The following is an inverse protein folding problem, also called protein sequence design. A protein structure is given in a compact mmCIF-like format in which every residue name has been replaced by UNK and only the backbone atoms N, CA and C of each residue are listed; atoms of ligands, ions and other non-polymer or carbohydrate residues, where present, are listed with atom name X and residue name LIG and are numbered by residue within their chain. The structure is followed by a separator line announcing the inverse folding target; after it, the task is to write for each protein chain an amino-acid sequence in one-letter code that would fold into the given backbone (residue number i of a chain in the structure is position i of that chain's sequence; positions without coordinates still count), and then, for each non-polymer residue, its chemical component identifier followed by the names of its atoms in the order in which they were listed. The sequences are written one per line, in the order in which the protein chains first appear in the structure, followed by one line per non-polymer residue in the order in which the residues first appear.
data_IF_310549450945
#
_entry.id   IF_310549450945
#
_cell.length_a   1.000
_cell.length_b   1.000
_cell.length_c   1.000
_cell.angle_alpha   90.00
_cell.angle_beta   90.00
_cell.angle_gamma   90.00
#
_symmetry.space_group_name_H-M   'P 1'
#
loop_
_entity.id
_entity.type
_entity.pdbx_description
1 polymer ?
#
# COMPACT_ATOMS: atom_id res chain seq x y z
N UNK A 1 22.60 -5.25 -0.09
CA UNK A 1 21.78 -5.28 0.91
C UNK A 1 20.39 -6.62 0.45
N UNK A 2 19.84 -6.30 -1.02
CA UNK A 2 18.70 -6.68 -1.80
C UNK A 2 19.18 -8.16 -2.18
N UNK A 3 20.56 -8.40 -3.04
CA UNK A 3 20.83 -9.01 -4.25
C UNK A 3 21.15 -10.75 -2.82
N UNK A 4 21.53 -10.41 -1.89
CA UNK A 4 21.63 -11.29 -1.00
C UNK A 4 20.58 -11.78 -0.06
N UNK A 5 19.67 -11.14 0.45
CA UNK A 5 18.24 -11.03 0.91
C UNK A 5 17.79 -12.84 0.93
N UNK A 6 17.58 -13.20 -0.23
CA UNK A 6 17.13 -14.88 -0.31
C UNK A 6 17.98 -15.75 0.94
N UNK A 7 19.78 -15.28 0.63
CA UNK A 7 20.38 -16.23 1.69
C UNK A 7 20.51 -16.12 2.73
N UNK A 8 20.25 -14.31 2.62
CA UNK A 8 20.11 -14.18 4.43
C UNK A 8 18.61 -14.35 4.76
N UNK A 9 17.83 -15.03 3.96
CA UNK A 9 16.31 -15.85 4.68
C UNK A 9 16.84 -16.68 5.11
N UNK A 10 17.48 -17.81 4.65
CA UNK A 10 17.76 -19.57 4.85
C UNK A 10 18.66 -19.26 5.93
N UNK A 11 19.27 -18.02 6.49
CA UNK A 11 19.85 -18.24 7.66
C UNK A 11 19.05 -17.57 8.87
N UNK A 12 17.40 -17.18 8.74
CA UNK A 12 16.60 -16.77 9.70
C UNK A 12 16.39 -15.36 9.59
N UNK A 13 17.05 -14.52 8.79
CA UNK A 13 17.05 -13.16 8.63
C UNK A 13 16.09 -12.78 7.52
N UNK A 14 15.08 -12.02 7.96
CA UNK A 14 14.49 -11.10 7.07
C UNK A 14 14.70 -9.58 6.88
N UNK A 15 14.87 -9.78 5.63
CA UNK A 15 15.34 -7.92 4.74
C UNK A 15 13.59 -7.50 4.52
N UNK A 16 13.21 -6.15 5.25
CA UNK A 16 11.69 -5.72 4.65
C UNK A 16 12.44 -4.34 4.19
N UNK A 17 12.33 -3.82 2.91
CA UNK A 17 11.95 -2.60 2.69
C UNK A 17 10.97 -1.73 3.55
N UNK A 18 11.13 -0.69 3.78
CA UNK A 18 10.53 0.49 4.19
C UNK A 18 10.62 1.50 3.05
N UNK A 19 9.40 1.92 2.73
CA UNK A 19 9.07 3.44 2.17
C UNK A 19 8.06 3.92 2.25
N UNK A 20 8.04 5.50 2.11
CA UNK A 20 6.98 6.27 2.18
C UNK A 20 6.54 6.78 1.11
N UNK A 21 5.04 7.02 0.52
CA UNK A 21 4.63 7.65 -0.46
C UNK A 21 3.71 8.83 0.09
N UNK A 22 4.33 9.60 0.15
CA UNK A 22 3.15 10.89 0.52
C UNK A 22 2.56 11.24 -1.05
N UNK A 23 1.64 12.13 -0.93
CA UNK A 23 0.57 12.98 -1.46
C UNK A 23 -0.08 12.35 -2.24
N UNK A 24 -0.50 10.69 -1.81
CA UNK A 24 -1.59 9.80 -2.79
C UNK A 24 -2.72 10.36 -2.35
N UNK A 25 -3.31 10.35 -3.82
CA UNK A 25 -4.87 11.32 -3.76
C UNK A 25 -5.77 9.95 -3.76
N UNK A 26 -6.81 10.15 -2.95
CA UNK A 26 -7.88 9.40 -2.38
C UNK A 26 -8.77 10.05 -3.65
N UNK A 27 -8.99 8.91 -4.43
CA UNK A 27 -9.92 9.17 -5.86
C UNK A 27 -10.95 8.39 -5.89
N UNK A 28 -12.50 8.54 -5.77
CA UNK A 28 -13.47 8.10 -6.23
C UNK A 28 -13.79 8.62 -7.66
N UNK A 29 -14.55 7.68 -8.31
CA UNK A 29 -14.80 7.53 -9.77
C UNK A 29 -16.08 8.30 -9.19
N UNK A 30 -16.50 9.63 -9.93
CA UNK A 30 -18.03 10.18 -9.81
C UNK A 30 -19.27 9.55 -10.56
N UNK A 31 -18.74 8.67 -11.23
CA UNK A 31 -19.68 7.71 -12.18
C UNK A 31 -19.61 6.79 -12.42
N UNK A 32 -20.81 5.80 -12.62
CA UNK A 32 -20.08 4.14 -13.06
C UNK A 32 -19.21 4.12 -14.10
N UNK A 33 -18.36 2.84 -14.63
CA UNK A 33 -17.50 2.71 -16.02
C UNK A 33 -19.06 2.46 -17.00
N UNK A 34 -19.34 3.22 -18.27
CA UNK A 34 -20.04 2.70 -19.60
C UNK A 34 -20.06 0.94 -19.63
N UNK A 35 -20.87 0.45 -20.03
CA UNK A 35 -20.76 -0.85 -20.57
C UNK A 35 -19.84 -0.86 -21.89
N UNK A 36 -18.94 -2.08 -22.00
CA UNK A 36 -18.11 -2.02 -23.19
C UNK A 36 -19.18 -2.39 -24.73
N UNK A 37 -18.73 -1.46 -25.77
CA UNK A 37 -19.27 -1.70 -26.92
C UNK A 37 -18.20 -2.84 -28.11
N UNK A 38 -19.07 -3.22 -28.87
CA UNK A 38 -18.10 -3.90 -29.89
C UNK A 38 -17.65 -3.39 -30.86
N UNK A 39 -16.00 -3.12 -30.82
CA UNK A 39 -14.95 -1.98 -31.26
C UNK A 39 -14.49 -1.40 -30.64
N UNK A 40 -14.54 -1.17 -29.35
CA UNK A 40 -14.31 -0.27 -28.45
C UNK A 40 -13.60 -0.70 -27.09
N UNK A 41 -12.55 -0.19 -26.92
CA UNK A 41 -11.68 -0.49 -25.45
C UNK A 41 -12.71 -0.11 -24.36
N UNK A 42 -12.96 -0.81 -23.45
CA UNK A 42 -13.25 -0.45 -22.40
C UNK A 42 -12.79 1.38 -21.82
N UNK A 43 -14.17 2.49 -21.50
CA UNK A 43 -13.99 3.68 -21.81
C UNK A 43 -14.14 3.78 -19.82
N UNK A 44 -13.60 4.64 -19.27
CA UNK A 44 -13.32 4.55 -18.02
C UNK A 44 -14.17 5.64 -17.79
N UNK A 45 -14.12 6.07 -16.59
CA UNK A 45 -15.11 7.54 -16.10
C UNK A 45 -13.56 8.39 -15.88
N UNK A 46 -13.86 9.52 -16.12
CA UNK A 46 -12.60 10.01 -16.52
C UNK A 46 -12.81 11.58 -14.89
N UNK A 47 -14.14 11.86 -14.45
CA UNK A 47 -14.11 12.91 -13.37
C UNK A 47 -14.31 12.26 -12.55
N UNK A 48 -13.51 12.68 -11.27
CA UNK A 48 -13.23 12.13 -10.15
C UNK A 48 -13.62 12.83 -8.79
N UNK A 49 -14.09 12.11 -8.15
CA UNK A 49 -14.50 13.12 -5.88
C UNK A 49 -13.11 12.98 -5.58
N UNK A 50 -12.58 14.07 -5.62
CA UNK A 50 -10.96 14.22 -4.85
C UNK A 50 -11.52 14.30 -3.10
N UNK A 51 -11.20 13.61 -2.35
CA UNK A 51 -10.98 13.05 -0.84
C UNK A 51 -9.64 13.69 -0.18
N UNK A 52 -9.25 14.32 -0.73
CA UNK A 52 -7.61 15.06 -0.19
C UNK A 52 -6.39 14.24 -0.63
N UNK A 53 -5.19 14.16 0.07
CA UNK A 53 -4.19 13.19 -0.06
C UNK A 53 -3.89 13.12 1.05
N UNK A 54 -3.10 11.35 0.95
CA UNK A 54 -2.48 10.75 2.10
C UNK A 54 -1.37 10.28 1.82
N UNK A 55 -0.49 10.28 3.22
CA UNK A 55 0.55 9.85 3.12
C UNK A 55 0.85 8.35 3.72
N UNK A 56 1.22 7.39 3.24
CA UNK A 56 1.23 6.31 2.89
C UNK A 56 2.96 5.84 3.98
N UNK A 57 2.98 4.59 4.94
CA UNK A 57 4.00 4.11 5.20
C UNK A 57 3.87 2.35 4.61
N UNK A 58 4.82 1.65 3.61
CA UNK A 58 4.32 0.41 3.40
C UNK A 58 5.76 -0.08 3.56
N UNK A 59 5.44 -1.26 3.90
CA UNK A 59 6.88 -2.44 4.37
C UNK A 59 7.18 -3.35 3.20
N UNK A 60 7.72 -4.00 2.44
CA UNK A 60 7.51 -4.69 1.60
C UNK A 60 8.86 -5.74 1.63
N UNK A 61 8.28 -7.11 2.52
CA UNK A 61 9.31 -8.41 2.55
C UNK A 61 9.84 -8.92 0.95
N UNK A 62 11.03 -8.32 0.90
CA UNK A 62 11.99 -8.43 -0.45
C UNK A 62 11.77 -10.34 -0.84
N UNK A 63 11.69 -11.21 -0.03
CA UNK A 63 11.87 -12.83 -0.77
C UNK A 63 10.17 -12.83 -0.40
N UNK A 64 9.93 -12.54 0.15
CA UNK A 64 8.24 -13.11 -0.02
C UNK A 64 7.13 -12.61 -1.09
N UNK A 65 7.61 -11.15 -1.08
CA UNK A 65 7.06 -10.10 -2.14
C UNK A 65 6.14 -9.81 -1.31
N UNK A 66 5.27 -9.53 -0.38
CA UNK A 66 4.28 -9.11 0.00
C UNK A 66 4.47 -8.14 0.94
N UNK A 67 3.19 -7.27 0.87
CA UNK A 67 3.15 -6.28 1.99
C UNK A 67 2.69 -5.87 3.23
N UNK A 68 3.99 -5.84 4.16
CA UNK A 68 3.43 -6.08 6.02
C UNK A 68 2.98 -5.25 6.54
N UNK A 69 1.43 -5.04 7.28
CA UNK A 69 0.96 -4.06 7.92
C UNK A 69 1.24 -2.87 7.31
N UNK A 70 0.94 -2.45 6.22
CA UNK A 70 1.16 -0.39 5.88
C UNK A 70 0.47 -0.11 6.45
N UNK A 71 0.20 1.57 6.75
CA UNK A 71 -0.27 2.13 7.18
C UNK A 71 -0.67 3.49 6.52
N UNK A 72 -1.56 4.16 7.24
CA UNK A 72 -1.58 5.72 6.46
C UNK A 72 -2.33 6.89 7.20
N UNK A 73 -2.00 8.14 6.19
CA UNK A 73 -2.65 9.17 7.17
C UNK A 73 -2.83 10.31 6.39
N UNK A 74 -3.50 11.31 6.91
CA UNK A 74 -3.49 12.69 6.31
C UNK A 74 -1.85 13.60 6.50
N UNK A 75 -1.23 13.17 7.46
CA UNK A 75 0.41 13.97 7.82
C UNK A 75 1.09 13.03 7.06
N UNK A 76 2.23 13.53 7.52
CA UNK A 76 3.99 13.28 7.51
C UNK A 76 4.47 13.60 8.38
N UNK A 77 3.97 13.16 9.83
CA UNK A 77 4.58 13.88 10.82
C UNK A 77 5.86 12.79 11.47
N UNK A 78 6.44 12.53 12.33
CA UNK A 78 7.61 11.90 12.90
C UNK A 78 6.83 11.08 13.65
N UNK A 79 5.67 11.29 14.43
CA UNK A 79 4.93 10.61 15.74
C UNK A 79 4.31 9.61 14.57
N UNK A 80 3.66 9.71 13.28
CA UNK A 80 3.34 9.16 12.27
C UNK A 80 4.19 7.83 11.75
N UNK A 81 5.54 8.65 11.43
CA UNK A 81 6.59 7.34 10.94
C UNK A 81 6.69 6.29 12.62
N UNK A 82 6.94 7.29 13.69
CA UNK A 82 7.11 6.34 14.91
C UNK A 82 5.87 5.17 15.37
N UNK A 83 4.37 5.46 14.83
CA UNK A 83 3.66 5.09 15.45
C UNK A 83 3.53 3.86 14.15
N UNK A 84 3.94 3.71 13.00
CA UNK A 84 4.19 2.87 12.28
C UNK A 84 5.17 1.75 12.23
N UNK A 85 6.49 2.34 12.42
CA UNK A 85 7.62 1.64 12.87
C UNK A 85 7.24 0.57 14.65
N UNK A 86 6.30 0.84 15.19
CA UNK A 86 5.99 0.23 16.66
C UNK A 86 4.90 -0.75 15.74
N UNK A 87 4.11 -0.30 15.09
CA UNK A 87 3.25 -1.45 14.65
C UNK A 87 3.63 -2.40 14.11
N UNK A 88 4.64 -2.25 12.84
CA UNK A 88 5.53 -3.79 11.95
C UNK A 88 5.47 -4.25 13.20
N UNK A 89 6.79 -3.89 14.17
CA UNK A 89 7.75 -4.81 15.22
C UNK A 89 6.54 -5.34 15.82
N UNK A 90 5.24 -4.82 16.33
CA UNK A 90 4.07 -5.78 16.74
C UNK A 90 4.04 -7.03 16.16
N UNK A 91 3.87 -6.59 14.62
CA UNK A 91 3.92 -7.59 13.69
C UNK A 91 4.64 -8.65 13.50
N UNK A 92 5.38 -8.25 13.43
CA UNK A 92 6.74 -9.20 13.19
C UNK A 92 7.46 -9.87 14.18
N UNK A 93 7.12 -9.50 15.23
CA UNK A 93 7.84 -10.27 16.72
C UNK A 93 7.03 -10.68 17.41
N UNK A 94 6.00 -11.78 16.96
CA UNK A 94 4.93 -12.03 17.81
C UNK A 94 5.07 -13.20 19.07
N UNK A 95 6.38 -13.24 19.59
CA UNK A 95 6.52 -14.09 20.68
C UNK A 95 6.50 -13.36 22.34
N UNK A 96 5.70 -12.46 22.40
CA UNK A 96 5.60 -11.46 23.66
C UNK A 96 4.03 -11.45 24.07
N UNK A 97 2.98 -11.46 23.10
CA UNK A 97 1.86 -11.95 23.78
C UNK A 97 1.10 -12.80 23.39
N UNK A 98 0.69 -13.35 24.40
CA UNK A 98 -0.60 -14.37 24.80
C UNK A 98 -1.39 -13.34 24.99
N UNK A 99 -2.35 -14.16 24.19
CA UNK A 99 -3.86 -13.46 23.64
C UNK A 99 -4.72 -13.00 22.65
N UNK A 100 -5.20 -14.38 22.21
CA UNK A 100 -6.30 -13.86 21.03
C UNK A 100 -6.55 -13.75 19.69
N UNK A 101 -6.81 -14.76 18.60
CA UNK A 101 -6.84 -14.04 17.34
C UNK A 101 -8.33 -13.88 16.79
N UNK A 102 -8.48 -12.71 16.21
CA UNK A 102 -9.53 -12.37 15.03
C UNK A 102 -9.02 -10.80 14.99
N UNK A 103 -8.43 -10.46 14.23
CA UNK A 103 -7.86 -9.16 13.22
C UNK A 103 -7.53 -9.13 11.42
N UNK A 104 -6.70 -10.52 11.17
CA UNK A 104 -5.83 -10.14 9.80
C UNK A 104 -6.53 -10.52 9.01
N UNK A 105 -7.72 -10.24 8.61
CA UNK A 105 -8.45 -10.98 6.84
C UNK A 105 -9.06 -9.19 6.96
N UNK A 106 -9.22 -8.07 7.17
CA UNK A 106 -9.75 -7.14 6.47
C UNK A 106 -8.93 -6.15 5.89
N UNK A 107 -8.14 -5.92 6.45
CA UNK A 107 -6.79 -5.16 6.25
C UNK A 107 -6.04 -5.25 4.88
N UNK A 108 -5.78 -6.49 4.59
CA UNK A 108 -4.72 -7.22 3.56
C UNK A 108 -6.26 -7.18 2.30
N UNK A 109 -7.20 -7.90 2.51
CA UNK A 109 -8.32 -7.24 2.19
C UNK A 109 -8.57 -6.01 1.54
N UNK A 110 -9.02 -4.95 2.30
CA UNK A 110 -9.33 -3.26 1.78
C UNK A 110 -8.00 -2.60 0.98
N UNK A 111 -6.68 -3.11 1.30
CA UNK A 111 -5.76 -3.09 0.68
C UNK A 111 -5.79 -3.49 -1.60
N UNK A 112 -5.78 -5.09 -0.98
CA UNK A 112 -6.11 -5.71 -2.40
C UNK A 112 -7.69 -5.35 -3.04
N UNK A 113 -8.37 -5.20 -2.81
CA UNK A 113 -9.60 -4.03 -2.54
C UNK A 113 -9.73 -2.97 -3.36
N UNK A 114 -8.38 -2.42 -2.56
CA UNK A 114 -8.53 -0.83 -3.00
C UNK A 114 -7.76 -0.60 -4.76
N UNK A 115 -6.64 -1.80 -4.57
CA UNK A 115 -5.67 -1.55 -5.65
C UNK A 115 -5.98 -2.53 -6.90
N UNK A 116 -7.25 -3.16 -6.57
CA UNK A 116 -7.93 -4.15 -7.50
C UNK A 116 -8.90 -3.33 -8.23
N UNK A 117 -9.37 -2.12 -7.78
CA UNK A 117 -10.25 -0.70 -8.21
C UNK A 117 -9.02 -0.02 -8.84
N UNK A 118 -8.17 0.21 -8.96
CA UNK A 118 -7.38 1.67 -8.83
C UNK A 118 -6.33 2.05 -9.55
N UNK A 119 -5.17 0.38 -8.80
CA UNK A 119 -3.86 1.03 -9.71
C UNK A 119 -3.55 0.02 -11.06
N UNK A 120 -4.14 -0.69 -11.88
CA UNK A 120 -3.61 -1.65 -12.49
C UNK A 120 -3.24 -0.51 -14.19
N UNK A 121 -3.28 0.76 -13.75
CA UNK A 121 -3.25 1.95 -15.08
C UNK A 121 -2.09 2.73 -14.98
N UNK A 122 -0.74 2.40 -14.07
CA UNK A 122 0.14 3.47 -13.81
C UNK A 122 1.57 3.04 -13.84
N UNK A 123 1.53 2.32 -14.99
CA UNK A 123 2.55 2.23 -16.32
C UNK A 123 2.55 3.45 -17.03
N UNK A 124 3.20 5.16 -16.38
CA UNK A 124 4.20 5.70 -17.56
C UNK A 124 3.60 7.27 -16.77
N UNK A 125 4.51 7.98 -16.98
CA UNK A 125 5.24 9.48 -16.85
C UNK A 125 5.57 10.25 -15.46
N UNK A 126 6.66 10.51 -14.96
CA UNK A 126 6.93 11.05 -14.14
C UNK A 126 6.71 12.49 -14.99
N UNK A 127 6.34 13.75 -14.60
CA UNK A 127 6.84 14.92 -13.62
C UNK A 127 5.79 15.90 -13.08
N UNK A 128 6.39 16.13 -11.72
CA UNK A 128 5.49 17.36 -10.85
C UNK A 128 6.09 18.67 -11.80
N UNK A 129 4.84 19.65 -11.57
CA UNK A 129 5.61 20.47 -11.58
C UNK A 129 4.89 21.85 -10.87
N UNK A 130 5.38 22.86 -10.11
CA UNK A 130 4.45 23.94 -8.91
C UNK A 130 4.39 24.42 -9.54
N UNK A 131 3.13 25.14 -9.14
CA UNK A 131 1.97 26.48 -8.91
C UNK A 131 1.90 27.23 -7.61
#
# INVERSE_FOLDING_TARGET
MYRSARERARQGERTISMDELTGGQALERKHPDLPMQPGHVLRREFEYIRHGTLTWFINFDVVSGQVIAPSWGATRMEQDCLAHLVQIHGCLMPFLTLGTPAFEDSVVQDFDRWRGRHIDHLSHSRQADPS
#
